data_IF_114130553552
#
_entry.id   IF_114130553552
#
_cell.length_a   1.000
_cell.length_b   1.000
_cell.length_c   1.000
_cell.angle_alpha   90.00
_cell.angle_beta   90.00
_cell.angle_gamma   90.00
#
_symmetry.space_group_name_H-M   'P 1'
#
loop_
_entity.id
_entity.type
_entity.pdbx_description
1 polymer ?
#
# COMPACT_ATOMS: atom_id res chain seq x y z
N UNK A 1 -7.46 -17.17 -18.75
CA UNK A 1 -8.90 -17.71 -17.79
C UNK A 1 -9.29 -16.74 -16.78
N UNK A 2 -10.30 -16.87 -17.10
CA UNK A 2 -11.46 -15.72 -15.81
C UNK A 2 -11.42 -16.38 -13.95
N UNK A 3 -10.38 -16.15 -13.53
CA UNK A 3 -10.82 -16.26 -12.09
C UNK A 3 -11.83 -15.27 -11.60
N UNK A 4 -13.18 -16.48 -11.41
CA UNK A 4 -13.90 -16.17 -10.67
C UNK A 4 -13.99 -15.41 -9.31
N UNK A 5 -14.27 -14.45 -9.36
CA UNK A 5 -14.31 -13.62 -8.20
C UNK A 5 -15.54 -14.10 -6.91
N UNK A 6 -15.41 -14.91 -6.08
CA UNK A 6 -16.29 -15.47 -5.26
C UNK A 6 -16.98 -14.35 -4.26
N UNK A 7 -18.06 -14.69 -4.66
CA UNK A 7 -19.44 -13.54 -4.00
C UNK A 7 -18.96 -13.19 -3.06
N UNK A 8 -17.97 -12.09 -1.70
CA UNK A 8 -17.95 -11.94 -0.48
C UNK A 8 -19.84 -12.14 0.42
N UNK A 9 -19.68 -12.82 1.38
CA UNK A 9 -20.87 -13.25 2.01
C UNK A 9 -21.35 -11.80 2.67
N UNK A 10 -22.27 -11.26 2.64
CA UNK A 10 -23.14 -9.97 3.73
C UNK A 10 -22.65 -9.81 4.99
N UNK A 11 -21.72 -9.62 5.50
CA UNK A 11 -21.44 -9.69 6.72
C UNK A 11 -22.64 -8.78 7.43
N UNK A 12 -23.35 -9.70 8.70
CA UNK A 12 -24.32 -9.47 9.34
C UNK A 12 -23.75 -8.15 10.47
N UNK A 13 -24.40 -7.79 11.51
CA UNK A 13 -23.76 -6.55 12.10
C UNK A 13 -23.64 -7.79 13.17
N UNK A 14 -24.03 -8.79 13.31
CA UNK A 14 -23.25 -9.85 14.96
C UNK A 14 -22.29 -10.45 14.41
N UNK A 15 -21.88 -10.32 13.13
CA UNK A 15 -20.36 -11.24 12.74
C UNK A 15 -19.07 -9.57 12.88
N UNK A 16 -19.69 -8.51 12.77
CA UNK A 16 -19.08 -7.63 12.64
C UNK A 16 -17.88 -7.26 13.67
N UNK A 17 -18.50 -7.46 14.71
CA UNK A 17 -17.66 -6.94 15.91
C UNK A 17 -16.50 -8.36 16.42
N UNK A 18 -16.87 -9.33 15.82
CA UNK A 18 -15.71 -10.42 15.86
C UNK A 18 -14.93 -10.28 14.40
N UNK A 19 -14.84 -9.75 13.93
CA UNK A 19 -14.07 -9.70 12.70
C UNK A 19 -12.93 -8.88 13.16
N UNK A 20 -11.63 -9.42 12.06
CA UNK A 20 -10.25 -8.14 11.77
C UNK A 20 -10.73 -7.08 11.75
N UNK A 21 -11.38 -6.51 10.85
CA UNK A 21 -12.03 -5.07 10.47
C UNK A 21 -12.22 -4.52 11.59
N UNK A 22 -12.98 -5.31 12.32
CA UNK A 22 -13.62 -4.28 13.86
C UNK A 22 -12.36 -4.27 14.62
N UNK A 23 -11.53 -4.54 14.58
CA UNK A 23 -9.80 -4.77 15.77
C UNK A 23 -9.18 -3.85 14.77
N UNK A 24 -8.99 -3.72 13.60
CA UNK A 24 -8.18 -3.18 13.16
C UNK A 24 -8.47 -1.48 12.88
N UNK A 25 -9.82 -1.01 13.01
CA UNK A 25 -9.75 0.56 12.90
C UNK A 25 -9.72 0.88 11.62
N UNK A 26 -10.25 0.33 11.06
CA UNK A 26 -10.46 0.72 9.42
C UNK A 26 -9.14 1.27 8.61
N UNK A 27 -8.00 0.49 9.12
CA UNK A 27 -6.70 0.97 8.89
C UNK A 27 -6.40 1.37 7.45
N UNK A 28 -7.18 0.41 6.45
CA UNK A 28 -7.63 0.60 4.57
C UNK A 28 -8.43 1.41 4.49
N UNK A 29 -9.12 2.27 5.35
CA UNK A 29 -9.70 3.26 4.84
C UNK A 29 -8.82 4.53 4.85
N UNK A 30 -8.04 4.46 5.77
CA UNK A 30 -7.26 5.85 6.21
C UNK A 30 -5.96 6.41 5.11
N UNK A 31 -5.49 5.36 4.22
CA UNK A 31 -4.88 5.90 3.14
C UNK A 31 -5.15 5.47 1.58
N UNK A 32 -4.76 6.24 0.73
CA UNK A 32 -4.65 5.63 -0.64
C UNK A 32 -3.05 5.62 -1.21
N UNK A 33 -3.34 4.79 -2.01
CA UNK A 33 -2.19 4.66 -2.85
C UNK A 33 -1.80 5.49 -3.87
N UNK A 34 -1.13 5.52 -5.24
CA UNK A 34 -0.98 6.29 -6.67
C UNK A 34 -0.05 5.79 -7.28
N UNK A 35 -0.15 4.69 -8.32
CA UNK A 35 1.74 4.35 -8.96
C UNK A 35 2.32 5.43 -9.52
N UNK A 36 3.57 5.18 -9.15
CA UNK A 36 4.45 5.97 -9.69
C UNK A 36 5.54 5.10 -10.59
N UNK A 37 5.86 5.96 -11.48
CA UNK A 37 7.41 5.05 -12.65
C UNK A 37 8.52 5.16 -11.63
N UNK A 38 9.05 3.86 -11.40
CA UNK A 38 10.27 3.92 -11.09
C UNK A 38 11.27 4.86 -10.95
N UNK A 39 12.24 5.42 -10.69
CA UNK A 39 13.17 6.55 -10.80
C UNK A 39 14.22 6.51 -11.69
N UNK A 40 14.52 6.97 -12.39
CA UNK A 40 15.51 6.47 -13.71
C UNK A 40 17.05 7.28 -13.53
N UNK A 41 16.57 8.59 -13.04
CA UNK A 41 17.76 9.38 -12.71
C UNK A 41 17.66 10.10 -11.50
N UNK A 42 18.85 11.26 -11.69
CA UNK A 42 18.78 11.91 -9.99
C UNK A 42 17.54 12.97 -10.35
N UNK A 43 16.91 13.50 -11.38
CA UNK A 43 15.77 14.68 -11.14
C UNK A 43 14.77 13.31 -10.73
N UNK A 44 14.10 12.22 -11.18
CA UNK A 44 13.25 11.39 -10.98
C UNK A 44 13.54 11.42 -9.54
N UNK A 45 14.23 11.33 -9.26
CA UNK A 45 14.68 11.26 -7.49
C UNK A 45 14.30 12.69 -6.68
N UNK A 46 14.87 13.65 -7.25
CA UNK A 46 14.31 14.66 -6.89
C UNK A 46 13.04 15.05 -6.70
N UNK A 47 12.08 14.82 -8.16
CA UNK A 47 10.47 14.43 -8.01
C UNK A 47 10.00 14.14 -6.93
N UNK A 48 10.25 12.66 -6.29
CA UNK A 48 10.07 11.42 -5.27
C UNK A 48 10.29 12.38 -3.85
N UNK A 49 11.58 13.23 -4.12
CA UNK A 49 11.79 13.86 -2.96
C UNK A 49 10.93 15.21 -1.89
N UNK A 50 9.78 16.00 -3.57
CA UNK A 50 9.03 16.56 -3.35
C UNK A 50 7.78 15.84 -2.42
N UNK A 51 7.37 14.59 -2.87
CA UNK A 51 6.41 14.23 -2.22
C UNK A 51 6.89 13.74 -0.34
N UNK A 52 7.90 13.46 -0.37
CA UNK A 52 8.50 13.20 0.78
C UNK A 52 8.67 14.10 2.09
N UNK A 53 8.59 15.47 1.57
CA UNK A 53 8.50 16.73 2.21
C UNK A 53 7.51 17.19 2.95
N UNK A 54 6.34 16.44 2.61
CA UNK A 54 4.79 16.29 3.15
C UNK A 54 4.51 15.40 4.32
N UNK A 55 4.25 16.03 5.36
CA UNK A 55 3.60 15.37 6.18
C UNK A 55 2.43 14.09 5.60
N UNK A 56 2.63 12.89 6.22
CA UNK A 56 1.41 11.79 5.98
C UNK A 56 1.93 10.89 4.60
N UNK A 57 3.11 11.47 3.74
CA UNK A 57 3.76 10.87 2.71
C UNK A 57 4.53 9.77 2.60
N UNK A 58 3.98 8.60 2.03
CA UNK A 58 5.24 7.47 2.17
C UNK A 58 5.32 7.00 0.54
N UNK A 59 6.58 6.26 0.22
CA UNK A 59 7.02 5.66 -1.14
C UNK A 59 6.93 4.22 -0.26
N UNK A 60 5.92 2.88 -1.37
CA UNK A 60 5.68 2.08 -0.76
C UNK A 60 6.60 1.68 -2.64
N UNK A 61 7.24 0.15 -2.09
CA UNK A 61 7.84 -0.44 -3.21
C UNK A 61 7.59 -1.96 -3.17
N UNK A 62 6.78 -2.98 -3.70
CA UNK A 62 6.63 -3.79 -3.97
C UNK A 62 7.24 -4.24 -5.26
N UNK A 63 8.24 -4.89 -4.88
CA UNK A 63 8.43 -5.92 -6.20
C UNK A 63 9.28 -4.59 -6.94
N UNK A 64 8.66 -4.66 -8.47
CA UNK A 64 8.94 -3.30 -9.36
C UNK A 64 7.59 -2.66 -9.55
N UNK A 65 6.57 -2.84 -8.78
CA UNK A 65 5.76 -1.68 -8.84
C UNK A 65 6.26 -0.41 -7.17
N UNK A 66 6.11 0.92 -8.12
CA UNK A 66 6.15 1.92 -7.28
C UNK A 66 5.23 2.67 -6.83
N UNK A 67 5.03 3.47 -5.54
CA UNK A 67 3.58 3.56 -5.42
C UNK A 67 3.94 4.91 -4.31
N UNK A 68 3.41 6.29 -4.45
CA UNK A 68 2.88 7.43 -3.63
C UNK A 68 1.68 6.53 -2.22
N UNK A 69 1.98 6.68 -0.93
CA UNK A 69 1.26 6.50 -0.18
C UNK A 69 0.83 7.73 0.33
N UNK A 70 -0.80 7.95 0.59
CA UNK A 70 -1.22 9.31 1.16
C UNK A 70 -2.40 9.12 2.48
N UNK A 71 -2.26 9.45 3.07
CA UNK A 71 -2.36 9.23 4.41
C UNK A 71 -3.75 10.25 4.32
N UNK A 72 -5.15 9.50 4.03
CA UNK A 72 -6.25 10.46 3.80
C UNK A 72 -7.42 9.14 4.05
N UNK A 73 -8.26 9.85 5.40
CA UNK A 73 -8.93 9.33 6.05
C UNK A 73 -10.39 9.38 4.83
N UNK A 74 -11.17 8.15 4.45
CA UNK A 74 -12.24 7.71 3.74
C UNK A 74 -13.30 8.15 4.57
N UNK A 75 -13.95 9.40 3.75
CA UNK A 75 -15.45 10.32 4.16
C UNK A 75 -16.30 8.62 4.59
N UNK A 76 -16.48 8.03 4.23
CA UNK A 76 -17.62 7.02 4.22
C UNK A 76 -17.55 6.03 5.89
N UNK A 77 -15.94 6.58 6.15
CA UNK A 77 -15.33 5.69 7.39
C UNK A 77 -16.33 6.14 8.53
N UNK A 78 -17.28 5.44 9.31
CA UNK A 78 -18.01 5.88 10.30
C UNK A 78 -16.96 5.36 11.49
N UNK A 79 -17.66 6.42 12.56
CA UNK A 79 -16.98 6.36 14.22
C UNK A 79 -16.84 4.99 14.64
N UNK A 80 -17.95 3.65 14.39
CA UNK A 80 -17.79 2.40 15.00
C UNK A 80 -16.86 1.72 13.51
N UNK A 81 -15.81 2.56 12.61
CA UNK A 81 -14.85 2.14 11.92
C UNK A 81 -15.45 1.09 11.11
N UNK A 82 -16.73 1.07 10.76
CA UNK A 82 -17.90 0.41 9.64
C UNK A 82 -17.67 1.22 8.51
N UNK A 83 -17.62 0.66 7.43
CA UNK A 83 -17.88 1.39 5.88
C UNK A 83 -19.59 1.60 5.58
N UNK A 84 -19.59 2.66 5.53
CA UNK A 84 -21.18 3.19 5.47
C UNK A 84 -21.75 2.96 3.72
N UNK A 85 -20.85 2.68 2.82
CA UNK A 85 -21.37 2.42 1.55
C UNK A 85 -20.82 0.95 1.19
N UNK A 86 -20.67 0.15 2.40
CA UNK A 86 -19.67 -1.47 2.32
C UNK A 86 -20.47 -1.78 0.65
N UNK A 87 -21.87 -2.18 0.84
CA UNK A 87 -22.71 -2.91 -0.52
C UNK A 87 -22.16 -2.33 -1.78
N UNK A 88 -21.44 -0.60 -1.97
CA UNK A 88 -21.37 0.36 -3.57
C UNK A 88 -20.18 0.42 -3.17
N UNK A 89 -19.05 -0.13 -2.76
CA UNK A 89 -17.86 0.40 -2.39
C UNK A 89 -17.34 -0.23 -4.21
N UNK A 90 -16.07 1.19 -4.17
CA UNK A 90 -15.00 1.13 -5.26
C UNK A 90 -14.81 -0.47 -5.53
N UNK A 91 -13.88 -0.34 -6.65
CA UNK A 91 -13.90 -1.87 -7.14
C UNK A 91 -12.07 -1.98 -6.56
N UNK A 92 -11.58 -0.75 -5.99
CA UNK A 92 -10.07 -0.87 -5.36
C UNK A 92 -10.37 -1.27 -3.89
N UNK A 93 -11.65 -0.72 -3.24
CA UNK A 93 -11.99 -0.95 -1.88
C UNK A 93 -12.22 -2.82 -1.21
N UNK A 94 -12.85 -3.05 -2.87
CA UNK A 94 -12.86 -4.66 -2.76
C UNK A 94 -11.82 -6.04 -3.11
N UNK A 95 -10.64 -5.50 -3.22
CA UNK A 95 -9.35 -5.80 -3.17
C UNK A 95 -8.81 -6.03 -2.24
N UNK A 96 -9.40 -5.28 -1.07
CA UNK A 96 -8.85 -5.61 0.77
C UNK A 96 -9.82 -6.55 0.92
N UNK A 97 -8.97 -7.86 1.05
CA UNK A 97 -10.27 -8.91 2.07
C UNK A 97 -9.23 -8.86 3.61
N UNK A 98 -9.24 -9.86 4.07
CA UNK A 98 -9.22 -10.39 5.30
C UNK A 98 -8.37 -11.07 5.50
N UNK A 99 -7.36 -11.39 4.29
CA UNK A 99 -6.15 -12.25 3.99
C UNK A 99 -4.74 -11.72 3.38
N UNK A 100 -4.97 -10.27 3.18
CA UNK A 100 -4.46 -9.90 2.85
C UNK A 100 -4.34 -8.06 3.10
N UNK A 101 -4.76 -8.01 4.60
CA UNK A 101 -5.06 -6.84 5.09
C UNK A 101 -3.68 -6.29 5.50
N UNK A 102 -3.28 -4.99 6.08
CA UNK A 102 -2.14 -4.38 6.62
C UNK A 102 -2.68 -4.98 8.11
N UNK A 103 -3.28 -4.75 9.04
CA UNK A 103 -3.80 -5.25 9.93
C UNK A 103 -3.37 -6.67 10.13
N UNK A 104 -3.49 -7.64 10.01
CA UNK A 104 -3.15 -9.26 9.43
C UNK A 104 -1.70 -9.23 9.76
N UNK A 105 -1.07 -8.45 8.38
CA UNK A 105 0.67 -8.70 8.17
C UNK A 105 0.60 -8.01 9.67
N UNK A 106 0.18 -6.84 10.06
CA UNK A 106 1.29 -6.45 11.40
C UNK A 106 0.99 -7.46 12.50
N UNK A 107 -0.09 -8.21 12.74
CA UNK A 107 -0.79 -8.64 14.03
C UNK A 107 -0.25 -9.87 13.98
N UNK A 108 0.03 -10.58 13.11
CA UNK A 108 0.28 -11.88 12.76
C UNK A 108 1.74 -11.96 12.65
N UNK A 109 2.67 -10.84 12.47
CA UNK A 109 3.99 -10.62 12.27
C UNK A 109 4.50 -11.08 10.70
N UNK A 110 3.37 -10.76 10.39
CA UNK A 110 4.52 -11.54 8.66
C UNK A 110 4.82 -10.82 7.94
N UNK A 111 6.01 -11.12 6.98
CA UNK A 111 6.86 -10.27 6.12
C UNK A 111 6.05 -9.05 5.39
N UNK A 112 5.99 -8.02 5.24
CA UNK A 112 5.03 -7.25 4.31
C UNK A 112 5.82 -7.40 3.15
N UNK A 113 4.76 -7.40 1.85
CA UNK A 113 4.79 -7.39 0.56
C UNK A 113 5.66 -6.52 -0.02
N UNK A 114 5.67 -5.25 0.85
CA UNK A 114 6.14 -4.21 -0.08
C UNK A 114 7.28 -3.39 1.40
N UNK A 115 8.32 -2.67 0.44
CA UNK A 115 9.37 -1.63 1.01
C UNK A 115 8.10 -0.25 1.65
N UNK A 116 8.70 -0.08 3.00
CA UNK A 116 7.87 1.46 3.12
C UNK A 116 9.21 2.64 3.39
N UNK A 117 8.97 3.81 2.55
CA UNK A 117 9.97 5.22 2.85
C UNK A 117 9.51 6.17 3.00
N UNK A 118 9.45 6.78 4.45
CA UNK A 118 8.85 7.89 4.53
C UNK A 118 9.93 9.18 4.63
N UNK A 119 11.27 8.47 4.48
CA UNK A 119 12.65 9.48 4.46
C UNK A 119 13.36 9.55 3.12
N UNK A 120 13.57 10.57 2.78
CA UNK A 120 14.28 10.67 1.11
C UNK A 120 16.04 10.02 1.64
N UNK A 121 16.35 10.21 2.15
CA UNK A 121 18.05 9.59 2.03
C UNK A 121 18.10 8.04 2.29
N UNK A 122 17.34 7.49 3.11
CA UNK A 122 17.05 6.09 3.04
C UNK A 122 16.20 5.40 1.62
N UNK A 123 15.35 6.57 1.17
CA UNK A 123 14.99 5.81 -0.44
C UNK A 123 15.99 6.13 -1.05
N UNK A 124 16.92 7.16 -1.28
CA UNK A 124 18.17 7.21 -2.54
C UNK A 124 18.90 6.30 -2.27
N UNK A 125 19.45 5.73 -0.78
CA UNK A 125 20.76 5.11 -0.54
C UNK A 125 19.82 3.36 -1.41
N UNK A 126 18.46 3.40 -1.30
CA UNK A 126 17.88 1.85 -1.74
C UNK A 126 18.03 2.14 -3.23
N UNK A 127 17.72 3.16 -3.92
CA UNK A 127 17.68 3.56 -5.54
C UNK A 127 19.35 3.45 -5.91
N UNK A 128 19.98 4.07 -5.63
CA UNK A 128 21.28 4.26 -6.08
C UNK A 128 22.28 2.61 -5.54
N UNK A 129 21.89 2.09 -4.64
CA UNK A 129 22.45 0.44 -4.58
C UNK A 129 21.60 -0.47 -5.68
N UNK A 130 20.27 -0.31 -6.31
CA UNK A 130 19.54 -0.75 -7.43
C UNK A 130 20.40 -0.17 -8.53
N UNK A 131 20.88 0.78 -9.00
CA UNK A 131 21.80 1.23 -9.83
C UNK A 131 22.19 1.03 -10.39
N UNK A 132 23.29 0.37 -9.14
CA UNK A 132 24.47 0.51 -9.16
C UNK A 132 24.80 -1.56 -9.23
N UNK A 133 23.92 -2.17 -9.10
CA UNK A 133 23.77 -3.69 -9.16
C UNK A 133 23.71 -3.97 -10.58
N UNK A 134 22.25 -2.87 -11.21
CA UNK A 134 22.29 -2.78 -12.86
C UNK A 134 23.67 -3.05 -13.81
N UNK A 135 24.26 -2.23 -12.85
CA UNK A 135 25.55 -1.30 -13.91
C UNK A 135 26.40 -3.04 -14.17
N UNK A 136 26.40 -3.15 -12.57
CA UNK A 136 27.39 -4.04 -12.43
C UNK A 136 27.12 -5.43 -13.47
N UNK A 137 25.80 -5.81 -13.70
CA UNK A 137 25.76 -6.74 -14.14
C UNK A 137 25.56 -6.64 -15.55
N UNK A 138 25.88 -5.55 -15.95
CA UNK A 138 25.85 -4.90 -17.89
C UNK A 138 27.71 -5.70 -18.20
N UNK A 139 28.14 -5.20 -17.15
CA UNK A 139 29.64 -5.25 -17.49
C UNK A 139 30.10 -7.17 -17.48
N UNK A 140 29.02 -7.93 -16.51
CA UNK A 140 29.32 -9.68 -16.85
C UNK A 140 29.18 -10.07 -18.22
N UNK A 141 27.90 -9.44 -18.71
CA UNK A 141 27.86 -10.05 -19.81
C UNK A 141 28.29 -9.72 -21.10
N UNK A 142 29.45 -8.73 -21.28
CA UNK A 142 30.25 -8.25 -22.26
C UNK A 142 31.21 -9.07 -21.59
#
# INVERSE_FOLDING_TARGET
MKKQLKRTKKHDKKDWKQSICAKCKGLCCKYITVDIEEPKDDEDLDNIRWYLIHDGISILVEDERWMVKVDARCKHLQADYQCAVYNRRPEACKQYDTENCDYRTVSENLPKAYREFEEYGRLRRYVKGRWAKAHRGRKKKR
#
